data_IF_526541337630
#
_entry.id   IF_526541337630
#
_cell.length_a   1.000
_cell.length_b   1.000
_cell.length_c   1.000
_cell.angle_alpha   90.00
_cell.angle_beta   90.00
_cell.angle_gamma   90.00
#
_symmetry.space_group_name_H-M   'P 1'
#
loop_
_entity.id
_entity.type
_entity.pdbx_description
1 polymer ?
#
# COMPACT_ATOMS: atom_id res chain seq x y z
N UNK A 1 -9.56 10.25 -10.52
CA UNK A 1 -10.04 10.44 -12.07
C UNK A 1 -11.82 10.17 -11.98
N UNK A 2 -12.00 8.49 -12.13
CA UNK A 2 -13.23 8.11 -12.07
C UNK A 2 -14.46 8.62 -11.12
N UNK A 3 -14.12 8.25 -9.86
CA UNK A 3 -14.61 8.86 -8.88
C UNK A 3 -15.14 10.13 -9.18
N UNK A 4 -14.65 11.11 -9.32
CA UNK A 4 -15.18 12.33 -9.53
C UNK A 4 -16.10 12.57 -10.69
N UNK A 5 -15.71 11.95 -12.19
CA UNK A 5 -16.47 11.89 -12.77
C UNK A 5 -17.72 11.49 -13.03
N UNK A 6 -17.66 10.59 -12.40
CA UNK A 6 -19.17 9.49 -11.75
C UNK A 6 -20.10 10.02 -10.95
N UNK A 7 -19.27 11.15 -9.62
CA UNK A 7 -19.84 11.90 -9.12
C UNK A 7 -20.50 13.20 -9.87
N UNK A 8 -19.58 13.78 -11.05
CA UNK A 8 -20.06 15.06 -11.61
C UNK A 8 -21.18 14.38 -12.32
N UNK A 9 -21.21 13.16 -13.17
CA UNK A 9 -22.57 12.63 -13.66
C UNK A 9 -24.06 12.41 -13.19
N UNK A 10 -23.80 11.76 -11.97
CA UNK A 10 -24.72 11.88 -10.68
C UNK A 10 -25.23 13.19 -10.26
N UNK A 11 -24.62 14.12 -10.41
CA UNK A 11 -25.11 15.25 -10.20
C UNK A 11 -25.61 16.11 -11.46
N UNK A 12 -25.11 16.15 -12.20
CA UNK A 12 -25.62 16.40 -13.58
C UNK A 12 -26.45 16.15 -14.75
N UNK A 13 -26.21 14.75 -14.70
CA UNK A 13 -27.04 13.72 -16.00
C UNK A 13 -28.24 13.10 -14.60
N UNK A 14 -28.42 12.87 -13.70
CA UNK A 14 -28.78 12.09 -12.53
C UNK A 14 -28.62 10.77 -12.87
N UNK A 15 -27.50 10.65 -13.46
CA UNK A 15 -27.01 9.00 -13.29
C UNK A 15 -26.94 8.58 -11.99
N UNK A 16 -26.84 7.27 -11.55
CA UNK A 16 -27.20 6.25 -10.89
C UNK A 16 -25.74 5.46 -10.14
N UNK A 17 -24.81 6.12 -10.34
CA UNK A 17 -23.65 5.39 -9.98
C UNK A 17 -23.19 5.01 -8.68
N UNK A 18 -23.67 6.00 -7.77
CA UNK A 18 -23.34 6.12 -6.74
C UNK A 18 -24.73 5.62 -5.52
N UNK A 19 -25.63 6.27 -6.54
CA UNK A 19 -27.11 6.13 -5.71
C UNK A 19 -28.51 5.61 -6.52
N UNK A 20 -27.79 3.94 -6.84
CA UNK A 20 -29.26 3.79 -7.69
C UNK A 20 -30.40 3.46 -7.37
N UNK A 21 -31.09 3.82 -6.15
CA UNK A 21 -32.15 4.03 -5.56
C UNK A 21 -32.34 5.81 -5.24
N UNK A 22 -33.20 6.29 -5.80
CA UNK A 22 -33.53 7.35 -5.46
C UNK A 22 -34.20 7.41 -4.34
N UNK A 23 -34.99 8.09 -2.93
CA UNK A 23 -35.58 8.27 -1.95
C UNK A 23 -35.92 9.73 -2.49
N UNK A 24 -36.72 10.26 -2.25
CA UNK A 24 -37.70 11.45 -2.48
C UNK A 24 -39.01 11.24 -1.82
N UNK A 25 -39.08 12.23 -0.90
CA UNK A 25 -40.30 12.54 0.20
C UNK A 25 -40.27 11.08 0.73
N UNK A 26 -39.35 10.02 1.11
CA UNK A 26 -39.47 8.98 1.88
C UNK A 26 -40.53 7.91 1.07
N UNK A 27 -40.55 8.36 -0.67
CA UNK A 27 -40.90 7.20 -1.12
C UNK A 27 -39.31 6.35 -1.99
N UNK A 28 -39.19 5.25 -2.14
CA UNK A 28 -38.02 5.09 -2.90
C UNK A 28 -38.78 4.22 -4.66
N UNK A 29 -38.18 5.58 -5.36
CA UNK A 29 -38.36 5.91 -6.70
C UNK A 29 -38.29 4.29 -7.16
N UNK A 30 -38.05 4.09 -8.59
CA UNK A 30 -38.02 2.89 -9.50
C UNK A 30 -36.71 2.87 -9.90
N UNK A 31 -35.83 1.77 -9.29
CA UNK A 31 -34.85 1.88 -9.92
C UNK A 31 -33.99 1.72 -11.17
N UNK A 32 -33.13 3.05 -10.88
CA UNK A 32 -32.76 4.00 -12.17
C UNK A 32 -31.43 2.98 -13.21
N UNK A 33 -31.00 1.82 -12.85
CA UNK A 33 -29.91 1.13 -13.15
C UNK A 33 -28.70 1.60 -12.25
N UNK A 34 -27.20 0.88 -12.37
CA UNK A 34 -26.29 1.10 -11.55
C UNK A 34 -26.36 0.03 -10.21
N UNK A 35 -25.14 -0.46 -10.00
CA UNK A 35 -25.09 -0.92 -8.33
C UNK A 35 -23.65 -0.60 -7.66
N UNK A 36 -24.05 -0.40 -6.65
CA UNK A 36 -22.70 -0.38 -5.74
C UNK A 36 -21.69 -1.40 -5.76
N UNK A 37 -22.15 -2.32 -5.59
CA UNK A 37 -21.18 -3.47 -6.23
C UNK A 37 -20.22 -3.35 -6.76
N UNK A 38 -20.91 -3.66 -8.32
CA UNK A 38 -20.90 -3.37 -9.48
C UNK A 38 -19.76 -2.23 -9.62
N UNK A 39 -20.14 -0.95 -8.98
CA UNK A 39 -19.07 0.23 -8.76
C UNK A 39 -17.60 -0.07 -8.27
N UNK A 40 -17.82 -1.01 -6.93
CA UNK A 40 -16.80 -0.79 -6.19
C UNK A 40 -15.73 -2.22 -6.65
N UNK A 41 -16.27 -3.19 -7.51
CA UNK A 41 -15.32 -4.35 -8.61
C UNK A 41 -14.84 -3.79 -9.45
N UNK A 42 -15.41 -2.65 -10.58
CA UNK A 42 -14.89 -1.92 -11.48
C UNK A 42 -13.37 -0.98 -10.49
N UNK A 43 -13.86 -0.11 -9.51
CA UNK A 43 -13.22 0.85 -8.95
C UNK A 43 -11.40 -0.63 -8.21
N UNK A 44 -12.33 -0.87 -7.76
CA UNK A 44 -10.97 -2.01 -7.01
C UNK A 44 -10.25 -2.97 -8.02
N UNK A 45 -10.68 -3.17 -9.15
CA UNK A 45 -10.00 -4.02 -10.47
C UNK A 45 -8.67 -3.00 -10.36
N UNK A 46 -8.79 -1.96 -10.71
CA UNK A 46 -7.85 -0.48 -10.61
C UNK A 46 -7.12 -0.39 -9.44
N UNK A 47 -8.23 -0.04 -8.48
CA UNK A 47 -7.34 0.75 -6.72
C UNK A 47 -6.56 -0.33 -6.48
N UNK A 48 -6.45 -1.47 -6.50
CA UNK A 48 -5.23 -2.80 -5.78
C UNK A 48 -4.32 -2.62 -6.16
N UNK A 49 -4.49 -2.92 -7.77
CA UNK A 49 -3.16 -2.62 -9.18
C UNK A 49 -2.68 -1.44 -8.74
N UNK A 50 -3.31 -0.48 -8.50
CA UNK A 50 -2.35 0.57 -7.58
C UNK A 50 -1.54 0.83 -7.02
N UNK A 51 -1.73 -0.33 -6.34
CA UNK A 51 -0.69 0.04 -4.80
C UNK A 51 0.83 -0.76 -5.36
N UNK A 52 0.31 -1.99 -6.44
CA UNK A 52 1.58 -2.08 -7.05
C UNK A 52 2.42 -1.36 -7.94
N UNK A 53 1.63 -0.67 -8.62
CA UNK A 53 2.13 0.66 -9.40
C UNK A 53 3.41 1.49 -8.42
N UNK A 54 2.36 1.86 -7.25
CA UNK A 54 3.55 2.62 -6.91
C UNK A 54 4.72 1.67 -5.78
N UNK A 55 4.55 0.82 -5.45
CA UNK A 55 5.71 0.11 -4.79
C UNK A 55 6.62 -1.04 -5.56
N UNK A 56 6.09 -1.39 -7.16
CA UNK A 56 7.31 -2.02 -7.75
C UNK A 56 8.47 -0.78 -8.26
N UNK A 57 8.44 0.41 -8.72
CA UNK A 57 9.27 0.81 -9.32
C UNK A 57 10.11 1.12 -7.23
N UNK A 58 9.59 1.15 -6.43
CA UNK A 58 10.10 1.30 -5.23
C UNK A 58 10.74 0.00 -4.83
N UNK A 59 10.50 -0.86 -5.12
CA UNK A 59 11.36 -1.98 -4.85
C UNK A 59 12.54 -2.60 -5.76
N UNK A 60 12.40 -2.04 -6.80
CA UNK A 60 13.63 -1.88 -7.46
C UNK A 60 14.58 -1.01 -7.12
N UNK A 61 14.61 0.14 -6.61
CA UNK A 61 15.32 1.36 -6.37
C UNK A 61 15.87 0.86 -5.06
N UNK A 62 15.12 0.58 -3.94
CA UNK A 62 15.80 0.17 -2.41
C UNK A 62 16.45 -1.39 -3.24
N UNK A 63 16.60 -2.15 -4.06
CA UNK A 63 17.47 -3.27 -4.46
C UNK A 63 19.02 -2.38 -4.82
N UNK A 64 18.76 -1.44 -5.59
CA UNK A 64 19.72 -1.05 -6.16
C UNK A 64 20.52 0.15 -5.08
N UNK A 65 19.86 0.84 -4.37
CA UNK A 65 20.55 2.00 -3.45
C UNK A 65 21.12 1.02 -2.03
N UNK A 66 20.70 -0.30 -1.90
CA UNK A 66 20.52 -1.48 -0.70
C UNK A 66 21.97 -2.37 -1.20
N UNK A 67 21.85 -2.52 -2.65
CA UNK A 67 23.25 -2.90 -2.98
C UNK A 67 24.52 -1.99 -2.68
N UNK A 68 24.56 -1.35 -3.39
CA UNK A 68 25.72 -0.14 -3.50
C UNK A 68 25.76 0.01 -1.89
N UNK A 69 25.09 0.15 -0.82
CA UNK A 69 25.56 0.77 0.50
C UNK A 69 25.97 -0.42 1.45
N UNK A 70 25.70 -1.38 0.90
CA UNK A 70 25.86 -2.93 1.61
C UNK A 70 27.45 -3.00 0.85
N UNK A 71 27.58 -2.49 -0.27
CA UNK A 71 28.72 -3.25 -0.85
C UNK A 71 28.33 -4.65 -1.62
N UNK A 72 27.46 -5.11 -1.70
CA UNK A 72 27.13 -6.10 -1.67
C UNK A 72 26.37 -6.71 -2.72
N UNK A 73 26.22 -7.73 -3.74
CA UNK A 73 25.44 -7.76 -4.81
C UNK A 73 23.88 -8.63 -4.18
N UNK A 74 22.81 -7.89 -4.67
CA UNK A 74 21.66 -8.32 -4.29
C UNK A 74 21.34 -10.27 -3.96
N UNK A 75 21.09 -10.18 -2.77
CA UNK A 75 21.07 -12.06 -2.45
C UNK A 75 19.70 -12.60 -2.72
N UNK A 76 19.53 -13.65 -3.71
CA UNK A 76 18.91 -14.54 -4.68
C UNK A 76 18.27 -13.62 -5.69
N UNK A 77 18.71 -12.85 -6.56
CA UNK A 77 18.41 -12.10 -7.78
C UNK A 77 17.47 -12.66 -8.49
N UNK A 78 17.73 -14.05 -8.52
CA UNK A 78 16.46 -14.48 -9.53
C UNK A 78 14.88 -15.18 -8.77
N UNK A 79 15.10 -14.94 -7.35
CA UNK A 79 14.10 -15.01 -6.59
C UNK A 79 13.32 -13.73 -6.14
N UNK A 80 14.01 -12.41 -6.51
CA UNK A 80 13.92 -11.30 -6.36
C UNK A 80 13.21 -10.87 -7.43
N UNK A 81 13.06 -11.47 -8.56
CA UNK A 81 12.83 -10.93 -9.90
C UNK A 81 11.53 -12.13 -10.29
N UNK A 82 11.73 -12.72 -9.82
CA UNK A 82 10.30 -14.11 -9.65
C UNK A 82 9.40 -13.54 -8.91
N UNK A 83 9.27 -13.18 -7.92
CA UNK A 83 8.74 -12.51 -6.65
C UNK A 83 7.99 -11.21 -7.03
N UNK A 84 8.74 -10.13 -8.01
CA UNK A 84 8.09 -9.39 -8.43
C UNK A 84 7.12 -9.47 -9.31
N UNK A 85 7.22 -10.51 -10.51
CA UNK A 85 6.54 -10.77 -11.24
C UNK A 85 5.20 -11.50 -10.63
N UNK A 86 5.44 -11.91 -9.68
CA UNK A 86 4.52 -12.78 -9.11
C UNK A 86 3.51 -11.76 -8.51
N UNK A 87 4.42 -10.87 -7.59
CA UNK A 87 3.16 -9.70 -7.21
C UNK A 87 2.18 -8.94 -7.76
N UNK A 88 2.94 -8.42 -9.04
CA UNK A 88 2.70 -8.14 -9.96
C UNK A 88 1.68 -9.02 -10.53
N UNK A 89 1.44 -9.98 -11.32
CA UNK A 89 0.49 -10.78 -11.80
C UNK A 89 -0.68 -11.11 -10.76
N UNK A 90 -0.53 -11.36 -9.30
CA UNK A 90 -1.68 -11.53 -8.32
C UNK A 90 -2.26 -10.17 -7.89
N UNK A 91 -1.78 -9.02 -8.58
CA UNK A 91 -2.71 -8.14 -8.06
C UNK A 91 -4.01 -7.86 -8.55
N UNK A 92 -3.86 -8.40 -9.93
CA UNK A 92 -4.88 -8.67 -10.37
C UNK A 92 -6.24 -9.69 -10.37
N UNK A 93 -5.95 -10.55 -9.17
CA UNK A 93 -6.88 -11.39 -9.11
C UNK A 93 -7.08 -11.38 -7.02
N UNK A 94 -6.68 -10.31 -6.49
CA UNK A 94 -6.91 -10.21 -5.39
C UNK A 94 -7.89 -9.23 -4.64
N UNK A 95 -8.28 -8.01 -5.43
CA UNK A 95 -9.17 -6.67 -5.63
C UNK A 95 -10.23 -6.47 -4.68
N UNK A 96 -11.06 -7.73 -4.42
CA UNK A 96 -12.28 -7.93 -3.50
C UNK A 96 -12.40 -8.06 -2.41
N UNK A 97 -10.88 -8.16 -1.83
CA UNK A 97 -10.55 -8.00 -0.36
C UNK A 97 -10.75 -6.80 0.55
N UNK A 98 -11.17 -5.49 -0.50
CA UNK A 98 -11.37 -4.23 -0.33
C UNK A 98 -12.74 -4.09 -0.52
N UNK A 99 -13.75 -5.07 -0.29
CA UNK A 99 -15.25 -5.53 -0.51
C UNK A 99 -15.91 -6.98 0.37
N UNK A 100 -15.21 -6.90 1.40
CA UNK A 100 -15.71 -8.48 2.20
C UNK A 100 -17.21 -8.09 3.02
N UNK A 101 -17.54 -6.47 3.31
CA UNK A 101 -18.30 -6.28 3.89
C UNK A 101 -19.34 -5.57 2.96
N UNK A 102 -19.74 -5.95 1.89
CA UNK A 102 -20.01 -4.87 0.77
C UNK A 102 -21.44 -6.09 0.42
N UNK A 103 -21.90 -6.41 0.69
CA UNK A 103 -22.44 -8.26 0.34
C UNK A 103 -22.30 -8.81 -0.45
N UNK A 104 -21.10 -9.03 -0.61
CA UNK A 104 -20.29 -10.12 -2.03
C UNK A 104 -20.43 -11.24 -1.54
N UNK A 105 -20.84 -12.51 -2.12
CA UNK A 105 -21.50 -14.24 -1.66
C UNK A 105 -20.16 -14.54 -1.33
N UNK A 106 -20.35 -15.09 -0.17
CA UNK A 106 -19.33 -15.97 0.59
C UNK A 106 -18.25 -16.77 0.17
N UNK A 107 -18.58 -17.28 -1.20
CA UNK A 107 -17.47 -18.31 -2.12
C UNK A 107 -16.26 -17.35 -2.60
N UNK A 108 -16.83 -15.74 -2.98
CA UNK A 108 -16.23 -15.19 -3.55
C UNK A 108 -15.24 -14.40 -2.65
N UNK A 109 -15.49 -14.08 -1.23
CA UNK A 109 -15.11 -13.68 -0.46
C UNK A 109 -13.88 -14.77 0.18
N UNK A 110 -14.15 -15.84 0.33
CA UNK A 110 -13.09 -17.23 0.43
C UNK A 110 -11.96 -16.78 -0.64
N UNK A 111 -12.85 -16.71 -1.98
CA UNK A 111 -11.73 -17.04 -3.03
C UNK A 111 -10.58 -15.68 -3.06
N UNK A 112 -11.25 -14.28 -2.71
CA UNK A 112 -10.32 -13.28 -2.69
C UNK A 112 -9.71 -13.20 -0.90
N UNK A 113 -9.69 -14.00 -0.47
CA UNK A 113 -8.97 -14.14 0.93
C UNK A 113 -7.62 -14.72 0.29
N UNK A 114 -8.10 -16.03 0.23
CA UNK A 114 -7.26 -17.21 0.03
C UNK A 114 -6.46 -16.48 -1.13
N UNK A 115 -6.33 -16.18 -2.32
CA UNK A 115 -5.45 -15.32 -3.22
C UNK A 115 -5.27 -13.89 -2.52
N UNK A 116 -5.24 -13.47 -1.53
CA UNK A 116 -4.77 -12.46 -1.23
C UNK A 116 -3.52 -12.70 0.01
N UNK A 117 -4.07 -13.69 0.30
CA UNK A 117 -3.01 -14.33 1.70
C UNK A 117 -1.51 -15.29 0.92
N UNK A 118 -1.69 -15.33 -0.17
CA UNK A 118 -0.81 -15.45 -1.30
C UNK A 118 0.36 -15.20 -1.42
N UNK A 119 -0.32 -13.69 -1.30
CA UNK A 119 0.92 -12.39 -1.97
C UNK A 119 1.77 -12.21 -0.87
N UNK A 120 1.17 -13.18 0.23
CA UNK A 120 2.47 -12.38 1.87
C UNK A 120 3.73 -13.54 1.07
N UNK A 121 3.51 -14.54 0.35
CA UNK A 121 4.80 -15.48 0.12
C UNK A 121 6.05 -14.87 -0.80
N UNK A 122 5.43 -14.11 -1.67
CA UNK A 122 6.67 -13.49 -2.27
C UNK A 122 6.79 -12.30 -1.98
N UNK A 123 6.25 -11.38 -1.27
CA UNK A 123 6.35 -9.77 -0.54
C UNK A 123 7.56 -10.56 0.89
N UNK A 124 7.54 -11.89 1.71
CA UNK A 124 7.90 -12.58 2.49
C UNK A 124 9.51 -12.44 2.01
N UNK A 125 9.34 -13.47 0.68
CA UNK A 125 11.01 -13.54 -0.07
C UNK A 125 11.50 -11.87 -0.33
N UNK A 126 11.22 -11.01 -0.74
CA UNK A 126 11.59 -10.12 -1.14
C UNK A 126 12.34 -9.57 0.59
N UNK A 127 11.55 -9.21 1.41
CA UNK A 127 11.94 -8.68 2.27
C UNK A 127 13.22 -9.40 2.64
N UNK A 128 12.96 -10.70 2.92
CA UNK A 128 14.29 -11.48 3.54
C UNK A 128 15.50 -11.19 2.26
N UNK A 129 15.20 -11.44 1.23
CA UNK A 129 16.38 -10.95 0.28
C UNK A 129 17.25 -9.88 0.40
N UNK A 130 16.60 -8.73 0.73
CA UNK A 130 16.99 -7.47 1.57
C UNK A 130 17.67 -7.43 2.70
N UNK A 131 17.07 -8.17 4.09
CA UNK A 131 17.59 -8.34 4.74
C UNK A 131 19.08 -9.16 4.64
N UNK A 132 19.01 -10.03 3.48
CA UNK A 132 20.26 -10.97 3.67
C UNK A 132 21.25 -10.29 2.51
N UNK A 133 21.13 -9.29 1.92
CA UNK A 133 21.46 -8.57 0.59
C UNK A 133 22.20 -7.49 1.77
N UNK A 134 22.20 -7.07 2.73
CA UNK A 134 22.95 -6.03 4.35
C UNK A 134 23.63 -7.50 5.21
N UNK A 135 22.50 -8.67 5.48
CA UNK A 135 23.57 -9.25 6.44
C UNK A 135 25.05 -9.92 5.60
N UNK A 136 25.45 -9.43 6.98
CA UNK A 136 27.58 -9.41 6.32
C UNK A 136 27.74 -8.57 5.00
N UNK A 137 27.30 -7.81 5.26
CA UNK A 137 27.64 -6.66 3.58
C UNK A 137 28.43 -5.50 4.47
N UNK A 138 29.53 -4.54 4.16
CA UNK A 138 30.06 -3.59 4.72
C UNK A 138 29.08 -2.48 4.39
N UNK A 139 28.21 -2.44 5.00
CA UNK A 139 27.04 -1.02 5.51
C UNK A 139 27.41 0.16 5.40
N UNK A 140 27.37 1.39 4.93
CA UNK A 140 27.33 2.55 5.08
C UNK A 140 25.93 2.98 5.49
N UNK A 141 26.26 3.59 6.60
CA UNK A 141 24.69 4.21 7.34
C UNK A 141 24.83 5.92 6.52
N UNK A 142 24.46 6.02 5.34
CA UNK A 142 24.56 7.11 4.97
C UNK A 142 22.98 7.57 4.52
N UNK A 143 22.43 8.86 4.55
CA UNK A 143 21.10 9.67 4.28
C UNK A 143 19.89 8.54 3.01
N UNK A 144 20.55 8.25 2.38
CA UNK A 144 19.42 7.11 1.46
C UNK A 144 19.92 5.89 2.15
N UNK A 145 21.08 5.17 2.81
CA UNK A 145 20.67 3.54 3.07
C UNK A 145 19.83 3.88 4.65
N UNK A 146 19.73 4.89 5.26
CA UNK A 146 18.61 5.09 6.33
C UNK A 146 17.47 5.12 5.81
N UNK A 147 17.14 5.70 4.68
CA UNK A 147 15.92 5.57 3.95
C UNK A 147 15.19 4.19 3.77
N UNK A 148 16.45 3.56 3.00
CA UNK A 148 15.97 2.09 2.42
C UNK A 148 15.72 1.11 3.98
N UNK A 149 16.14 1.67 4.90
CA UNK A 149 16.38 0.80 5.97
C UNK A 149 14.94 1.22 6.39
N UNK A 150 14.63 2.24 6.68
CA UNK A 150 13.25 2.56 7.19
C UNK A 150 11.97 2.09 6.37
N UNK A 151 12.22 2.14 5.07
CA UNK A 151 11.24 1.59 4.26
C UNK A 151 10.86 -0.03 4.30
N UNK A 152 11.82 -0.85 4.90
CA UNK A 152 12.00 -2.17 4.72
C UNK A 152 11.28 -2.28 6.47
N UNK A 153 11.71 -1.38 7.32
CA UNK A 153 10.79 -1.62 8.29
C UNK A 153 9.30 -1.33 8.50
N UNK A 154 9.19 -0.27 7.84
CA UNK A 154 7.98 0.44 7.82
C UNK A 154 7.12 -0.45 6.84
N UNK A 155 7.29 -0.99 5.76
CA UNK A 155 6.80 -1.88 4.77
C UNK A 155 6.61 -3.41 5.38
N UNK A 156 7.39 -3.62 6.00
CA UNK A 156 7.21 -4.84 7.08
C UNK A 156 5.82 -4.85 8.28
N UNK A 157 5.95 -3.42 8.99
CA UNK A 157 5.14 -3.66 9.68
C UNK A 157 3.66 -3.27 9.02
N UNK A 158 3.46 -2.49 7.92
CA UNK A 158 2.35 -2.52 7.37
C UNK A 158 2.21 -3.69 6.49
N UNK A 159 2.80 -4.61 5.98
CA UNK A 159 2.67 -6.01 5.76
C UNK A 159 2.21 -6.85 6.31
N UNK A 160 2.71 -6.82 7.87
CA UNK A 160 2.08 -7.58 8.77
C UNK A 160 0.15 -7.38 9.06
N UNK A 161 0.17 -5.90 9.50
CA UNK A 161 -1.11 -5.92 9.59
C UNK A 161 -2.36 -6.01 8.20
N UNK A 162 -1.31 -6.27 6.88
CA UNK A 162 -2.06 -6.65 5.69
C UNK A 162 -2.85 -8.29 5.63
N UNK A 163 -1.91 -9.02 6.54
CA UNK A 163 -2.27 -10.03 6.57
C UNK A 163 -3.79 -10.63 7.81
N UNK A 164 -4.14 -9.42 8.67
CA UNK A 164 -5.19 -9.30 9.51
C UNK A 164 -6.53 -8.87 8.59
N UNK A 165 -6.42 -7.67 7.68
CA UNK A 165 -7.01 -7.50 6.74
C UNK A 165 -7.51 -8.38 5.15
N UNK A 166 -6.61 -9.23 5.34
CA UNK A 166 -6.56 -10.12 4.34
C UNK A 166 -7.39 -11.24 4.48
N UNK A 167 -7.95 -11.51 5.90
CA UNK A 167 -8.72 -12.34 6.48
C UNK A 167 -9.67 -12.31 6.37
N UNK A 168 -10.72 -12.77 5.83
CA UNK A 168 -12.60 -12.14 5.78
C UNK A 168 -12.81 -11.92 7.27
N UNK A 169 -12.98 -13.12 7.99
CA UNK A 169 -13.27 -12.82 9.44
C UNK A 169 -12.70 -11.93 10.85
N UNK A 170 -11.27 -11.69 9.86
CA UNK A 170 -10.68 -10.38 11.02
C UNK A 170 -10.88 -9.14 10.54
N UNK A 171 -11.28 -9.30 9.23
CA UNK A 171 -11.39 -7.95 8.62
C UNK A 171 -12.47 -7.21 8.70
N UNK A 172 -14.10 -8.21 9.07
CA UNK A 172 -15.32 -7.92 8.93
C UNK A 172 -15.28 -6.52 10.38
N UNK A 173 -14.63 -6.67 11.77
CA UNK A 173 -14.80 -5.90 12.41
C UNK A 173 -13.72 -4.41 12.39
N UNK A 174 -13.02 -4.76 11.55
CA UNK A 174 -11.64 -3.79 11.49
C UNK A 174 -12.31 -3.05 9.71
N UNK A 175 -12.99 -3.66 8.79
CA UNK A 175 -13.58 -2.94 7.76
C UNK A 175 -13.77 -1.26 7.95
N UNK A 176 -13.01 0.07 7.26
CA UNK A 176 -13.58 0.82 7.25
C UNK A 176 -13.14 1.65 8.53
N UNK A 177 -11.82 1.10 9.23
CA UNK A 177 -12.21 1.90 10.77
C UNK A 177 -10.28 2.55 10.57
N UNK A 178 -9.73 3.08 11.20
CA UNK A 178 -8.91 3.42 11.24
C UNK A 178 -7.64 3.05 11.27
N UNK A 179 -7.63 1.58 11.60
CA UNK A 179 -6.88 0.28 11.09
C UNK A 179 -6.52 -0.42 9.32
N UNK A 180 -7.71 0.04 8.86
CA UNK A 180 -7.62 0.19 7.56
C UNK A 180 -6.32 1.28 6.69
N UNK A 181 -6.78 2.51 7.65
CA UNK A 181 -5.85 3.71 7.22
C UNK A 181 -4.80 3.41 7.63
N UNK A 182 -4.02 3.72 8.66
CA UNK A 182 -2.81 2.83 9.49
C UNK A 182 -2.02 2.06 8.21
N UNK A 183 -2.85 1.13 7.58
CA UNK A 183 -2.31 -0.36 7.20
C UNK A 183 -1.70 0.24 5.87
N UNK A 184 -2.79 0.50 5.53
CA UNK A 184 -2.10 1.27 3.50
C UNK A 184 -1.28 2.80 3.84
N UNK A 185 -1.19 3.08 4.90
CA UNK A 185 -0.07 4.51 5.03
C UNK A 185 1.16 4.06 5.17
N UNK A 186 1.23 2.46 6.16
CA UNK A 186 2.10 2.06 6.36
C UNK A 186 3.19 1.24 5.08
N UNK A 187 2.27 0.82 3.87
CA UNK A 187 2.44 0.15 2.89
C UNK A 187 2.61 0.72 1.67
N UNK A 188 1.66 1.83 1.23
CA UNK A 188 1.12 2.64 0.26
C UNK A 188 2.40 3.93 0.50
N UNK A 189 1.49 4.49 1.30
CA UNK A 189 1.83 6.10 2.03
C UNK A 189 3.22 6.54 2.05
N UNK A 190 3.51 5.98 3.10
CA UNK A 190 5.06 6.35 3.67
C UNK A 190 6.21 5.28 3.10
N UNK A 191 6.27 3.97 2.97
CA UNK A 191 6.72 3.40 2.39
C UNK A 191 7.93 3.77 1.28
N UNK A 192 7.10 4.41 0.49
CA UNK A 192 7.41 4.09 -0.97
C UNK A 192 7.75 6.10 -0.78
N UNK A 193 7.51 6.80 -0.06
CA UNK A 193 7.78 7.95 -0.27
C UNK A 193 9.17 8.49 0.51
N UNK A 194 9.41 7.07 1.54
CA UNK A 194 11.06 7.14 1.72
C UNK A 194 11.84 6.51 0.60
N UNK A 195 11.42 5.91 -0.03
CA UNK A 195 11.87 5.12 -1.07
C UNK A 195 12.48 6.31 -1.97
N UNK A 196 11.62 6.87 -2.48
CA UNK A 196 11.98 8.59 -3.41
C UNK A 196 12.65 9.90 -2.72
N UNK A 197 12.55 9.52 -1.21
CA UNK A 197 13.96 10.05 -0.55
C UNK A 197 15.57 9.61 -1.04
N UNK A 198 15.04 7.78 -0.78
CA UNK A 198 16.73 7.54 -0.64
C UNK A 198 17.22 7.82 -2.29
N UNK A 199 16.25 7.40 -3.48
CA UNK A 199 16.74 7.87 -4.45
C UNK A 199 17.25 9.07 -4.49
N UNK A 200 16.50 10.30 -4.45
CA UNK A 200 16.97 11.94 -4.88
C UNK A 200 18.01 12.03 -4.08
N UNK A 201 18.32 11.20 -2.48
CA UNK A 201 19.84 11.43 -1.78
C UNK A 201 20.79 10.21 -2.41
N UNK A 202 20.95 9.61 -3.34
CA UNK A 202 21.26 8.27 -3.47
C UNK A 202 21.85 9.23 -5.06
N UNK A 203 20.66 9.63 -5.85
CA UNK A 203 21.37 9.69 -7.29
C UNK A 203 21.38 11.90 -7.50
N UNK A 204 21.42 12.59 -6.35
CA UNK A 204 21.63 13.92 -5.93
C UNK A 204 22.70 14.43 -6.44
N UNK A 205 24.43 13.59 -5.95
CA UNK A 205 25.34 13.58 -6.59
C UNK A 205 26.05 13.66 -8.09
N UNK A 206 25.26 12.65 -8.46
CA UNK A 206 25.03 12.04 -10.03
C UNK A 206 24.57 13.39 -11.04
N UNK A 207 23.32 13.31 -10.47
CA UNK A 207 22.36 14.48 -10.85
C UNK A 207 23.16 15.77 -11.09
N UNK A 208 23.70 16.60 -10.00
CA UNK A 208 24.00 17.43 -9.70
C UNK A 208 25.24 18.36 -9.69
N UNK A 209 26.70 16.91 -9.42
CA UNK A 209 27.67 17.18 -9.27
C UNK A 209 28.30 17.86 -7.84
N UNK A 210 27.11 17.40 -7.12
CA UNK A 210 27.38 18.21 -5.76
C UNK A 210 27.09 17.53 -4.60
N UNK A 211 27.51 17.15 -3.50
CA UNK A 211 27.16 16.62 -2.29
C UNK A 211 26.26 17.37 -1.51
N UNK A 212 25.61 16.99 -1.31
CA UNK A 212 23.91 17.17 -0.04
C UNK A 212 24.80 17.32 1.27
N UNK A 213 24.28 18.46 2.32
CA UNK A 213 24.84 18.24 3.83
C UNK A 213 23.93 16.81 4.21
N UNK A 214 25.27 16.17 4.74
CA UNK A 214 24.71 14.82 5.32
C UNK A 214 24.04 15.07 6.80
N UNK A 215 24.23 15.88 7.51
CA UNK A 215 23.34 16.27 8.77
C UNK A 215 22.11 17.22 8.45
N UNK A 216 21.89 17.64 7.79
CA UNK A 216 20.51 18.18 7.15
C UNK A 216 19.77 17.15 6.97
N UNK A 217 20.77 16.02 5.56
CA UNK A 217 20.01 15.03 5.33
C UNK A 217 19.66 13.68 6.38
N UNK A 218 20.30 14.05 7.73
CA UNK A 218 20.38 12.95 8.66
C UNK A 218 18.75 13.51 9.91
N UNK A 219 18.71 14.60 9.87
CA UNK A 219 17.71 15.66 10.32
C UNK A 219 16.26 15.19 9.46
N UNK A 220 16.76 15.34 8.50
CA UNK A 220 15.16 14.98 7.60
C UNK A 220 14.52 13.87 7.53
N UNK A 221 15.52 12.89 7.99
CA UNK A 221 15.59 11.31 7.61
C UNK A 221 14.86 11.14 8.87
N UNK A 222 15.31 11.67 10.42
CA UNK A 222 14.36 11.16 11.61
C UNK A 222 13.62 12.25 11.88
N UNK A 223 13.17 12.98 11.26
CA UNK A 223 11.51 13.81 11.69
C UNK A 223 10.88 12.82 10.67
N UNK A 224 11.15 12.70 9.09
CA UNK A 224 10.23 12.02 8.08
C UNK A 224 9.34 10.25 9.40
N UNK A 225 10.68 9.67 9.49
CA UNK A 225 10.92 8.11 10.04
C UNK A 225 9.55 7.97 11.23
N UNK A 226 10.12 9.12 12.27
CA UNK A 226 9.98 9.28 13.70
C UNK A 226 8.17 9.76 13.42
N UNK A 227 7.94 11.01 12.67
CA UNK A 227 6.80 11.72 12.55
C UNK A 227 6.14 10.72 11.78
N UNK A 228 6.08 9.81 10.96
CA UNK A 228 5.53 9.10 10.29
C UNK A 228 4.61 7.68 11.35
N UNK A 229 5.92 7.43 12.39
CA UNK A 229 5.25 6.22 13.49
C UNK A 229 4.58 7.00 13.80
N UNK A 230 5.22 8.42 14.81
CA UNK A 230 3.94 8.70 15.64
C UNK A 230 2.34 9.60 15.17
N UNK A 231 2.15 9.55 13.56
CA UNK A 231 0.69 9.34 13.12
C UNK A 231 0.26 8.45 13.23
N UNK A 232 0.60 7.36 12.38
CA UNK A 232 0.19 6.04 11.65
C UNK A 232 0.30 5.00 12.20
N UNK A 233 1.26 4.82 13.35
CA UNK A 233 1.29 3.68 13.88
C UNK A 233 0.10 3.24 15.29
N UNK A 234 -0.25 4.55 16.09
CA UNK A 234 -1.23 4.73 16.91
C UNK A 234 -2.61 4.72 16.45
N UNK A 235 -3.38 4.74 14.57
CA UNK A 235 -4.09 4.78 14.20
C UNK A 235 -4.27 3.12 14.22
N UNK A 236 -3.33 2.26 14.05
CA UNK A 236 -3.76 0.42 14.75
C UNK A 236 -4.81 0.49 15.68
N UNK A 237 -4.34 1.04 16.64
CA UNK A 237 -5.04 0.84 17.72
C UNK A 237 -6.43 1.90 17.64
N UNK A 238 -6.22 2.62 17.24
CA UNK A 238 -7.68 3.49 16.97
C UNK A 238 -8.50 2.26 16.23
N UNK A 239 -8.33 1.97 15.31
CA UNK A 239 -8.70 0.99 14.67
C UNK A 239 -9.61 -0.28 15.11
N UNK A 240 -8.48 -0.75 16.31
CA UNK A 240 -9.03 -1.99 16.66
C UNK A 240 -10.32 -1.51 17.94
N UNK A 241 -10.03 -0.30 18.72
CA UNK A 241 -11.38 -0.09 19.22
C UNK A 241 -12.14 0.80 18.38
N UNK A 242 -12.34 0.07 17.49
CA UNK A 242 -14.13 0.61 16.45
C UNK A 242 -13.68 2.03 16.04
N UNK A 243 -13.14 3.10 15.92
CA UNK A 243 -12.68 4.07 15.21
C UNK A 243 -12.91 4.04 14.00
N UNK A 244 -14.23 4.64 13.38
CA UNK A 244 -14.54 4.38 12.21
C UNK A 244 -14.04 5.84 11.19
N UNK A 245 -13.31 5.06 9.87
CA UNK A 245 -13.25 5.88 9.22
C UNK A 245 -13.73 6.93 8.35
N UNK A 246 -13.79 8.23 7.55
CA UNK A 246 -14.63 8.85 6.79
C UNK A 246 -15.69 9.49 7.77
N UNK A 247 -15.16 10.10 9.02
CA UNK A 247 -16.75 10.94 9.94
C UNK A 247 -16.19 12.79 10.14
N UNK A 248 -17.11 12.87 10.20
CA UNK A 248 -17.13 14.28 10.10
C UNK A 248 -17.69 15.15 11.32
#
# INVERSE_FOLDING_TARGET
>A
GDVYKSQILDKTLLTSFFMPALVEMGEQLSYGGGSPILFQHLFWFFGHPEVSIVALPAYGIVSDVLSVHSRKNIFGYRMMVWAIVAIGALSFIVWAHHMYVSGMHPYFGFFFATTTLIIAVPTAIKVYNWVLTMWRGNITLTVPMLFCISFIITFLNGGLTGLFLGNVIVDVPLSDTYFVVAHFHMVMGIAPVQVVFAAIYHWFPLMTGRMYNETLGRLHFWFTFLGSYLIYFPMHYLGLIGVPRRYY
#
